data_IF_206275210382
#
_entry.id   IF_206275210382
#
_cell.length_a   1.000
_cell.length_b   1.000
_cell.length_c   1.000
_cell.angle_alpha   90.00
_cell.angle_beta   90.00
_cell.angle_gamma   90.00
#
_symmetry.space_group_name_H-M   'P 1'
#
loop_
_entity.id
_entity.type
_entity.pdbx_description
1 polymer ?
#
# COMPACT_ATOMS: atom_id res chain seq x y z
N UNK A 1 14.96 -1.32 -35.56
CA UNK A 1 13.95 -1.52 -35.19
C UNK A 1 13.04 -0.94 -34.94
N UNK A 2 11.85 -1.36 -36.33
CA UNK A 2 11.48 -0.79 -37.23
C UNK A 2 9.75 0.64 -36.66
N UNK A 3 9.82 1.53 -36.55
CA UNK A 3 9.12 2.46 -36.48
C UNK A 3 7.66 2.07 -36.17
N UNK A 4 7.64 1.63 -37.86
CA UNK A 4 5.99 1.01 -37.91
C UNK A 4 5.61 0.07 -36.85
N UNK A 5 6.37 -1.04 -36.56
CA UNK A 5 5.99 -2.10 -35.47
C UNK A 5 5.81 -1.66 -34.39
N UNK A 6 6.42 -0.74 -33.75
CA UNK A 6 5.31 0.33 -32.39
C UNK A 6 4.27 0.74 -32.54
N UNK A 7 4.40 1.13 -33.66
CA UNK A 7 3.10 2.08 -34.00
C UNK A 7 1.43 1.38 -34.30
N UNK A 8 2.13 -0.02 -35.01
CA UNK A 8 0.74 -0.89 -34.84
C UNK A 8 0.75 -1.85 -33.75
N UNK A 9 1.73 -1.90 -32.61
CA UNK A 9 1.66 -2.32 -31.58
C UNK A 9 0.23 -1.53 -30.59
N UNK A 10 0.70 -0.14 -30.69
CA UNK A 10 0.38 1.06 -29.78
C UNK A 10 -1.02 1.27 -30.28
N UNK A 11 -1.15 1.13 -31.53
CA UNK A 11 -2.80 1.47 -32.00
C UNK A 11 -3.43 0.43 -31.80
N UNK A 12 -3.18 -0.76 -31.79
CA UNK A 12 -3.72 -2.35 -31.08
C UNK A 12 -3.74 -2.24 -29.59
N UNK A 13 -3.16 -1.70 -28.88
CA UNK A 13 -3.34 -1.58 -27.78
C UNK A 13 -3.99 -0.55 -27.20
N UNK A 14 -4.52 0.97 -27.75
CA UNK A 14 -5.42 1.80 -27.21
C UNK A 14 -6.36 1.20 -28.03
N UNK A 15 -6.70 0.38 -28.65
CA UNK A 15 -8.48 -0.07 -29.66
C UNK A 15 -8.25 -0.71 -28.30
N UNK A 16 -8.03 -1.56 -27.71
CA UNK A 16 -8.26 -2.61 -26.76
C UNK A 16 -8.51 -1.54 -25.18
N UNK A 17 -7.87 -0.48 -25.10
CA UNK A 17 -8.38 0.26 -24.04
C UNK A 17 -9.76 0.88 -24.14
N UNK A 18 -9.63 1.51 -25.47
CA UNK A 18 -10.86 1.93 -25.71
C UNK A 18 -12.22 0.90 -25.72
N UNK A 19 -12.14 -0.36 -25.94
CA UNK A 19 -13.39 -0.99 -25.85
C UNK A 19 -13.43 -1.50 -24.53
N UNK A 20 -12.74 -1.55 -23.38
CA UNK A 20 -12.38 -1.20 -21.80
C UNK A 20 -13.66 -0.50 -21.74
N UNK A 21 -13.28 1.30 -21.77
CA UNK A 21 -14.19 2.46 -21.45
C UNK A 21 -15.57 2.06 -22.43
N UNK A 22 -15.71 1.41 -23.38
CA UNK A 22 -16.72 1.70 -23.98
C UNK A 22 -17.36 0.26 -23.19
N UNK A 23 -17.17 -0.53 -22.25
CA UNK A 23 -17.73 -1.65 -21.91
C UNK A 23 -18.04 -0.90 -20.61
N UNK A 24 -17.31 -0.25 -19.79
CA UNK A 24 -17.24 0.40 -18.00
C UNK A 24 -18.28 1.72 -18.57
N UNK A 25 -18.30 2.51 -19.52
CA UNK A 25 -19.53 3.21 -19.71
C UNK A 25 -21.07 2.61 -19.95
N UNK A 26 -20.83 1.64 -20.57
CA UNK A 26 -22.23 1.16 -20.83
C UNK A 26 -22.91 0.66 -19.62
N UNK A 27 -21.81 0.26 -18.78
CA UNK A 27 -22.45 -0.48 -17.17
C UNK A 27 -22.63 0.92 -16.60
N UNK A 28 -22.29 1.87 -16.55
CA UNK A 28 -22.39 2.78 -15.36
C UNK A 28 -23.94 3.36 -16.13
N UNK A 29 -24.06 3.55 -17.36
CA UNK A 29 -25.42 4.14 -17.93
C UNK A 29 -26.34 2.97 -17.52
N UNK A 30 -26.48 1.86 -17.46
CA UNK A 30 -27.20 0.79 -17.25
C UNK A 30 -27.79 0.82 -15.70
N UNK A 31 -26.51 0.97 -14.59
CA UNK A 31 -26.92 1.10 -13.73
C UNK A 31 -27.83 2.80 -13.12
N UNK A 32 -27.71 4.05 -13.96
CA UNK A 32 -28.29 5.04 -13.89
C UNK A 32 -29.69 4.69 -14.25
N UNK A 33 -30.03 3.84 -15.01
CA UNK A 33 -31.27 3.69 -16.16
C UNK A 33 -32.49 2.54 -15.14
N UNK A 34 -31.26 1.59 -14.46
CA UNK A 34 -31.86 0.21 -13.79
C UNK A 34 -32.25 0.74 -11.91
N UNK A 35 -32.25 1.77 -11.40
CA UNK A 35 -32.53 2.43 -10.24
C UNK A 35 -33.78 1.78 -10.20
N UNK A 36 -34.93 0.98 -10.20
CA UNK A 36 -36.29 0.07 -9.75
C UNK A 36 -36.30 -1.33 -10.08
N UNK A 37 -35.02 -2.47 -10.37
CA UNK A 37 -35.53 -3.14 -10.13
C UNK A 37 -34.45 -3.70 -9.45
N UNK A 38 -34.46 -5.12 -8.74
CA UNK A 38 -33.65 -5.74 -7.60
C UNK A 38 -32.20 -5.81 -7.58
N UNK A 39 -31.78 -5.74 -7.02
CA UNK A 39 -29.96 -5.79 -6.47
C UNK A 39 -29.48 -7.23 -6.48
N UNK A 40 -30.03 -8.00 -6.98
CA UNK A 40 -28.85 -9.34 -7.52
C UNK A 40 -28.65 -9.19 -8.76
N UNK A 41 -29.69 -8.51 -9.58
CA UNK A 41 -29.10 -8.53 -11.29
C UNK A 41 -27.87 -7.29 -10.99
N UNK A 42 -27.71 -6.52 -10.59
CA UNK A 42 -26.85 -5.57 -10.48
C UNK A 42 -25.64 -6.21 -9.99
N UNK A 43 -25.58 -6.96 -8.89
CA UNK A 43 -24.22 -7.55 -8.36
C UNK A 43 -23.67 -8.81 -9.81
N UNK A 44 -24.62 -9.56 -10.25
CA UNK A 44 -24.35 -10.21 -11.51
C UNK A 44 -23.88 -9.47 -12.60
N UNK A 45 -24.21 -8.17 -12.74
CA UNK A 45 -23.40 -7.62 -14.03
C UNK A 45 -21.95 -7.26 -13.30
N UNK A 46 -21.93 -6.53 -12.49
CA UNK A 46 -20.78 -6.05 -11.86
C UNK A 46 -19.69 -7.32 -11.75
N UNK A 47 -20.11 -8.64 -11.15
CA UNK A 47 -19.32 -9.96 -11.43
C UNK A 47 -19.17 -10.35 -12.78
N UNK A 48 -19.50 -9.96 -13.78
CA UNK A 48 -19.64 -10.52 -14.87
C UNK A 48 -18.47 -9.57 -15.92
N UNK A 49 -18.50 -8.44 -15.03
CA UNK A 49 -17.57 -7.30 -15.84
C UNK A 49 -15.99 -7.36 -15.50
N UNK A 50 -15.96 -7.69 -14.23
CA UNK A 50 -14.91 -7.98 -13.18
C UNK A 50 -14.32 -9.43 -14.03
N UNK A 51 -14.72 -10.15 -14.26
CA UNK A 51 -14.38 -11.39 -14.62
C UNK A 51 -14.26 -11.36 -16.00
N UNK A 52 -14.71 -10.30 -17.02
CA UNK A 52 -14.32 -10.13 -18.53
C UNK A 52 -12.55 -9.04 -18.75
N UNK A 53 -13.23 -8.12 -17.99
CA UNK A 53 -11.67 -7.08 -17.35
C UNK A 53 -10.62 -8.40 -17.08
N UNK A 54 -10.67 -8.87 -16.13
CA UNK A 54 -9.56 -9.94 -15.73
C UNK A 54 -8.93 -10.84 -16.89
N UNK A 55 -10.36 -11.40 -17.45
CA UNK A 55 -9.52 -12.14 -18.62
C UNK A 55 -8.64 -11.34 -19.74
N UNK A 56 -8.99 -10.14 -20.25
CA UNK A 56 -8.99 -9.49 -21.21
C UNK A 56 -7.17 -8.64 -20.65
N UNK A 57 -7.44 -8.27 -19.39
CA UNK A 57 -6.02 -7.87 -18.33
C UNK A 57 -5.09 -9.17 -18.39
N UNK A 58 -5.44 -10.68 -18.43
CA UNK A 58 -4.76 -12.36 -18.82
C UNK A 58 -4.32 -11.75 -20.24
N UNK A 59 -4.95 -11.59 -21.33
CA UNK A 59 -4.90 -11.50 -22.53
C UNK A 59 -3.64 -10.50 -22.76
N UNK A 60 -3.06 -9.58 -22.27
CA UNK A 60 -2.41 -8.11 -22.34
C UNK A 60 -1.03 -8.79 -22.50
N UNK A 61 0.03 -8.17 -23.05
CA UNK A 61 1.50 -8.32 -22.83
C UNK A 61 1.62 -7.50 -21.93
N UNK A 62 1.08 -6.36 -21.01
CA UNK A 62 1.16 -6.07 -19.80
C UNK A 62 1.28 -6.65 -18.91
N UNK A 63 0.33 -7.75 -18.51
CA UNK A 63 0.28 -8.73 -17.98
C UNK A 63 0.92 -10.10 -17.29
N UNK A 64 1.50 -10.29 -18.84
CA UNK A 64 2.73 -10.92 -18.81
C UNK A 64 3.91 -10.20 -18.36
N UNK A 65 4.56 -9.26 -18.56
CA UNK A 65 5.95 -8.54 -17.99
C UNK A 65 5.20 -8.13 -16.30
N UNK A 66 4.02 -8.18 -15.85
CA UNK A 66 3.91 -7.49 -14.26
C UNK A 66 4.14 -8.84 -13.70
N UNK A 67 3.66 -10.50 -14.37
CA UNK A 67 4.31 -11.84 -14.21
C UNK A 67 5.61 -12.10 -13.58
N UNK A 68 6.41 -11.95 -15.05
CA UNK A 68 7.86 -11.94 -15.18
C UNK A 68 8.26 -10.69 -14.01
N UNK A 69 7.70 -9.10 -13.32
CA UNK A 69 8.55 -8.68 -12.47
C UNK A 69 8.33 -9.42 -10.90
N UNK A 70 7.09 -9.96 -10.71
CA UNK A 70 6.94 -10.16 -9.81
C UNK A 70 8.01 -11.63 -9.53
N UNK A 71 7.73 -12.30 -10.65
CA UNK A 71 8.80 -13.90 -10.39
C UNK A 71 10.34 -13.31 -10.41
N UNK A 72 11.06 -12.21 -10.49
CA UNK A 72 12.29 -11.28 -10.28
C UNK A 72 12.13 -10.86 -8.99
N UNK A 73 11.25 -10.17 -8.68
CA UNK A 73 11.11 -9.66 -7.50
C UNK A 73 11.34 -10.45 -6.50
N UNK A 74 10.50 -11.84 -6.03
CA UNK A 74 10.62 -12.78 -5.14
C UNK A 74 12.10 -13.23 -5.43
N UNK A 75 13.29 -13.11 -6.60
CA UNK A 75 14.41 -13.46 -6.73
C UNK A 75 15.14 -12.42 -5.72
N UNK A 76 15.02 -10.89 -6.24
CA UNK A 76 15.82 -9.64 -5.21
C UNK A 76 15.57 -9.71 -4.12
N UNK A 77 13.80 -10.04 -3.64
CA UNK A 77 13.62 -10.34 -2.22
C UNK A 77 14.17 -11.11 -1.37
N UNK A 78 14.66 -12.45 -1.95
CA UNK A 78 15.79 -13.46 -1.37
C UNK A 78 16.97 -12.88 -0.67
N UNK A 79 17.38 -11.64 -1.70
CA UNK A 79 18.63 -11.49 -1.44
C UNK A 79 18.96 -10.13 -0.46
N UNK A 80 17.68 -9.77 0.42
CA UNK A 80 17.28 -9.13 1.09
C UNK A 80 17.81 -9.99 2.47
N UNK A 81 19.18 -9.80 2.66
CA UNK A 81 19.62 -10.61 3.78
C UNK A 81 19.17 -10.06 5.33
N UNK A 82 17.72 -10.31 5.64
CA UNK A 82 17.36 -9.80 6.55
C UNK A 82 18.37 -10.01 8.14
N UNK A 83 18.40 -8.82 8.07
CA UNK A 83 19.51 -8.84 9.38
C UNK A 83 19.09 -9.85 10.42
N UNK A 84 20.42 -10.70 11.09
CA UNK A 84 20.09 -11.60 12.08
C UNK A 84 19.62 -11.41 13.46
N UNK A 85 18.91 -11.75 13.95
CA UNK A 85 18.12 -11.33 15.20
C UNK A 85 19.21 -10.80 16.39
N UNK A 86 20.75 -11.19 16.26
CA UNK A 86 21.00 -11.05 17.32
C UNK A 86 21.87 -9.23 17.26
N UNK A 87 21.93 -9.14 16.17
CA UNK A 87 22.83 -7.60 15.93
C UNK A 87 21.29 -6.32 16.24
N UNK A 88 20.20 -6.84 15.59
CA UNK A 88 18.45 -6.11 16.34
C UNK A 88 18.71 -6.25 17.63
N UNK A 89 18.78 -7.10 18.75
CA UNK A 89 18.50 -6.76 19.91
C UNK A 89 19.75 -6.06 20.53
N UNK A 90 21.17 -6.35 20.15
CA UNK A 90 22.14 -5.56 20.81
C UNK A 90 21.73 -3.78 20.45
N UNK A 91 21.43 -3.63 19.05
CA UNK A 91 21.16 -2.23 18.70
C UNK A 91 20.23 -1.75 19.94
N UNK A 92 19.04 -2.61 20.08
CA UNK A 92 17.12 -1.86 21.14
C UNK A 92 17.92 -1.94 22.55
N UNK A 93 18.95 -2.89 22.71
CA UNK A 93 19.24 -2.58 24.21
C UNK A 93 19.71 -1.70 24.60
N UNK A 94 20.61 -1.26 23.29
CA UNK A 94 21.74 -0.18 23.61
C UNK A 94 20.96 1.56 23.68
N UNK A 95 19.56 0.73 22.66
CA UNK A 95 18.54 2.29 23.27
C UNK A 95 17.89 2.65 24.30
N UNK A 96 17.53 0.91 24.65
CA UNK A 96 16.52 0.77 26.17
C UNK A 96 17.58 1.85 26.98
N UNK A 97 18.85 1.48 27.22
CA UNK A 97 19.70 1.60 28.24
C UNK A 97 19.98 3.64 28.38
N UNK A 98 20.19 3.81 26.81
CA UNK A 98 20.31 5.62 26.67
C UNK A 98 18.77 5.93 27.39
N UNK A 99 17.98 5.58 26.95
CA UNK A 99 16.61 5.86 27.31
C UNK A 99 15.96 5.93 28.90
N UNK A 100 16.50 4.67 29.46
CA UNK A 100 16.71 4.55 30.66
C UNK A 100 17.38 5.42 31.65
N UNK A 101 18.68 6.12 30.96
CA UNK A 101 19.71 6.79 31.73
C UNK A 101 18.83 8.27 31.40
N UNK A 102 18.62 8.66 30.53
CA UNK A 102 17.83 9.88 29.87
C UNK A 102 16.06 10.04 30.82
N UNK A 103 15.81 9.34 31.30
CA UNK A 103 14.41 9.22 32.21
C UNK A 103 14.77 9.04 33.77
N UNK A 104 15.64 8.29 33.66
CA UNK A 104 16.52 8.91 35.53
C UNK A 104 16.91 10.28 35.56
N UNK A 105 17.85 10.62 34.37
CA UNK A 105 18.07 12.14 34.57
C UNK A 105 16.69 13.01 35.10
N UNK A 106 15.97 13.31 33.98
CA UNK A 106 14.29 13.87 33.47
C UNK A 106 13.98 13.67 35.40
N UNK A 107 13.99 12.87 35.71
CA UNK A 107 12.69 12.40 36.85
C UNK A 107 13.41 12.85 37.94
N UNK A 108 15.15 12.62 38.33
CA UNK A 108 16.04 13.41 39.02
C UNK A 108 15.62 15.08 39.24
N UNK A 109 15.93 15.66 38.34
CA UNK A 109 15.59 17.28 38.10
C UNK A 109 14.06 17.55 38.42
N UNK A 110 13.46 16.78 37.96
CA UNK A 110 11.90 16.95 38.14
C UNK A 110 11.01 16.59 39.79
N UNK A 111 11.88 16.20 40.42
CA UNK A 111 11.80 16.00 41.53
C UNK A 111 12.56 16.88 42.75
N UNK A 112 13.65 17.59 42.43
CA UNK A 112 13.95 18.67 43.01
C UNK A 112 13.41 20.07 42.65
N UNK A 113 12.71 20.17 40.99
CA UNK A 113 12.24 21.34 40.74
C UNK A 113 10.76 21.36 41.46
N UNK A 114 10.06 20.01 41.67
CA UNK A 114 9.30 19.78 42.43
C UNK A 114 9.21 20.13 44.32
N UNK A 115 10.50 19.97 44.20
CA UNK A 115 10.91 19.77 45.66
C UNK A 115 10.97 21.33 46.30
N UNK A 116 11.94 22.21 45.35
CA UNK A 116 11.99 23.61 45.52
C UNK A 116 10.70 24.61 45.12
N UNK A 117 10.20 23.83 44.18
CA UNK A 117 9.19 24.49 44.50
C UNK A 117 8.07 24.57 45.20
N UNK A 118 8.04 23.39 45.79
CA UNK A 118 7.29 23.19 47.62
C UNK A 118 7.79 24.09 48.25
N UNK A 119 8.99 24.32 48.59
CA UNK A 119 10.07 25.30 49.33
C UNK A 119 9.68 26.67 49.29
N UNK A 120 9.32 27.21 48.22
CA UNK A 120 9.20 28.67 47.48
C UNK A 120 7.44 28.82 47.87
N UNK A 121 6.75 28.15 47.33
CA UNK A 121 5.30 28.23 47.38
C UNK A 121 4.69 27.60 49.16
N UNK A 122 5.47 27.64 49.76
CA UNK A 122 5.37 27.43 50.96
C UNK A 122 4.16 26.30 51.17
N UNK A 123 4.15 25.29 50.45
CA UNK A 123 2.90 24.60 49.95
C UNK A 123 3.42 22.86 50.74
N UNK A 124 3.53 23.27 52.52
CA UNK A 124 3.73 22.11 52.96
C UNK A 124 2.65 22.51 54.39
N UNK A 125 1.54 22.08 53.72
CA UNK A 125 0.63 21.85 54.62
C UNK A 125 0.08 20.33 54.42
#
# INVERSE_FOLDING_TARGET
MNVENIQQTQLKERFKWALIAILFLTAVVLNLVFVKISLAIRLIAWILLLCLATFIAYHTRAGQTAWHFMQTAQVELKRVVWPTRKETIQTTIAIVIMACVVALFLWGIDSVLLWAVSLLTGQKG
#
